data_IF_796305383868
#
_entry.id   IF_796305383868
#
_cell.length_a   1.000
_cell.length_b   1.000
_cell.length_c   1.000
_cell.angle_alpha   90.00
_cell.angle_beta   90.00
_cell.angle_gamma   90.00
#
_symmetry.space_group_name_H-M   'P 1'
#
loop_
_entity.id
_entity.type
_entity.pdbx_description
1 polymer ?
#
# COMPACT_ATOMS: atom_id res chain seq x y z
N UNK A 1 35.35 12.52 2.07
CA UNK A 1 34.22 11.27 1.48
C UNK A 1 32.97 12.05 2.42
N UNK A 2 32.23 13.12 1.68
CA UNK A 2 30.86 13.82 1.96
C UNK A 2 29.99 12.38 2.30
N UNK A 3 29.76 12.10 3.68
CA UNK A 3 28.63 11.56 3.62
C UNK A 3 27.35 12.44 3.71
N UNK A 4 26.70 12.71 2.92
CA UNK A 4 25.57 12.95 2.91
C UNK A 4 24.20 12.53 3.93
N UNK A 5 23.76 13.20 4.92
CA UNK A 5 22.93 12.56 5.48
C UNK A 5 21.62 12.70 4.59
N UNK A 6 21.13 11.74 3.86
CA UNK A 6 19.47 12.15 3.54
C UNK A 6 19.09 12.11 4.84
N UNK A 7 18.03 13.14 4.65
CA UNK A 7 17.04 12.67 5.85
C UNK A 7 16.19 11.72 5.42
N UNK A 8 15.01 10.76 6.90
CA UNK A 8 14.39 9.93 6.26
C UNK A 8 13.33 10.20 5.34
N UNK A 9 12.71 11.61 5.49
CA UNK A 9 11.90 12.37 4.41
C UNK A 9 12.28 11.89 2.89
N UNK A 10 13.68 11.98 2.48
CA UNK A 10 14.05 12.19 1.67
C UNK A 10 14.08 10.94 0.62
N UNK A 11 14.26 10.08 1.53
CA UNK A 11 14.50 8.71 1.47
C UNK A 11 13.61 7.95 0.73
N UNK A 12 11.99 8.53 2.13
CA UNK A 12 10.51 8.29 1.52
C UNK A 12 9.99 8.64 0.10
N UNK A 13 10.24 10.16 -0.43
CA UNK A 13 9.97 10.41 -1.30
C UNK A 13 10.76 9.68 -2.78
N UNK A 14 12.06 9.30 -2.43
CA UNK A 14 12.87 8.85 -3.70
C UNK A 14 12.11 7.25 -3.62
N UNK A 15 11.71 6.72 -2.75
CA UNK A 15 11.32 5.34 -2.61
C UNK A 15 9.86 5.18 -3.08
N UNK A 16 8.86 6.22 -2.73
CA UNK A 16 7.35 6.66 -3.72
C UNK A 16 7.60 6.66 -4.96
N UNK A 17 8.62 7.25 -5.42
CA UNK A 17 8.65 8.14 -6.74
C UNK A 17 9.27 7.03 -7.34
N UNK A 18 10.02 5.91 -7.08
CA UNK A 18 10.62 4.64 -7.71
C UNK A 18 9.14 3.72 -7.97
N UNK A 19 8.66 3.71 -6.72
CA UNK A 19 7.42 2.53 -6.95
C UNK A 19 6.03 3.16 -7.60
N UNK A 20 6.18 4.17 -7.54
CA UNK A 20 5.48 4.40 -9.03
C UNK A 20 5.77 5.10 -10.04
N UNK A 21 7.20 4.88 -10.44
CA UNK A 21 7.29 4.60 -11.53
C UNK A 21 7.31 3.18 -12.15
N UNK A 22 7.54 2.48 -11.21
CA UNK A 22 7.64 0.83 -11.96
C UNK A 22 6.17 0.48 -11.97
N UNK A 23 5.21 0.96 -11.30
CA UNK A 23 3.72 0.66 -11.32
C UNK A 23 3.02 1.09 -12.37
N UNK A 24 3.83 2.38 -13.11
CA UNK A 24 3.52 2.64 -14.24
C UNK A 24 3.91 1.61 -15.40
N UNK A 25 5.19 1.35 -14.98
CA UNK A 25 5.84 0.59 -16.12
C UNK A 25 5.02 -0.96 -16.14
N UNK A 26 4.61 -1.54 -15.54
CA UNK A 26 4.19 -2.47 -15.29
C UNK A 26 2.84 -2.79 -15.30
N UNK A 27 1.64 -1.53 -15.81
CA UNK A 27 0.58 -1.24 -16.38
C UNK A 27 0.49 -1.85 -17.53
N UNK A 28 1.13 -1.17 -18.52
CA UNK A 28 1.32 -1.47 -19.78
C UNK A 28 1.01 -2.76 -20.48
N UNK A 29 1.10 -3.32 -20.22
CA UNK A 29 1.37 -4.94 -21.00
C UNK A 29 -0.01 -5.60 -20.62
N UNK A 30 -0.49 -5.03 -19.05
CA UNK A 30 -2.01 -5.41 -18.55
C UNK A 30 -2.88 -4.35 -19.54
N UNK A 31 -2.56 -3.81 -19.97
CA UNK A 31 -4.04 -2.95 -20.69
C UNK A 31 -4.32 -2.02 -20.01
N UNK A 32 -3.87 -1.63 -18.94
CA UNK A 32 -3.92 -0.77 -17.62
C UNK A 32 -3.51 0.99 -18.09
N UNK A 33 -3.91 2.23 -17.62
CA UNK A 33 -3.44 3.31 -17.92
C UNK A 33 -3.35 3.89 -16.23
N UNK A 34 -1.97 4.14 -15.66
CA UNK A 34 -1.77 4.58 -14.52
C UNK A 34 -1.89 6.22 -14.54
N UNK A 35 -2.42 6.72 -13.74
CA UNK A 35 -2.08 8.06 -13.65
C UNK A 35 -1.48 8.69 -11.92
N UNK A 36 -0.16 8.54 -12.34
CA UNK A 36 0.53 8.90 -10.93
C UNK A 36 -0.30 10.50 -9.98
N UNK A 37 -0.69 10.33 -8.95
CA UNK A 37 -0.34 11.48 -8.39
C UNK A 37 -0.33 11.36 -6.69
N UNK A 38 1.49 12.03 -6.91
CA UNK A 38 1.88 12.36 -5.63
C UNK A 38 1.35 13.12 -4.65
N UNK A 39 1.12 13.06 -3.64
CA UNK A 39 0.70 14.07 -2.20
C UNK A 39 1.87 13.90 -1.18
N UNK A 40 2.07 15.11 -0.63
CA UNK A 40 2.99 15.43 0.19
C UNK A 40 2.42 16.43 1.59
N UNK A 41 0.90 16.49 1.64
CA UNK A 41 0.55 17.58 1.99
C UNK A 41 -1.05 17.51 2.15
N UNK A 42 -1.98 17.81 3.45
CA UNK A 42 -3.37 18.08 3.24
C UNK A 42 -3.60 18.84 2.02
N UNK A 43 -3.40 19.80 1.48
CA UNK A 43 -4.21 20.52 0.43
C UNK A 43 -3.79 19.84 -0.71
N UNK A 44 -2.70 19.29 -0.74
CA UNK A 44 -2.20 18.43 -1.94
C UNK A 44 -3.09 17.03 -2.03
N UNK A 45 -3.51 16.39 -1.51
CA UNK A 45 -4.69 15.47 -0.84
C UNK A 45 -6.56 15.79 -1.20
N UNK A 46 -6.43 16.88 -1.00
CA UNK A 46 -7.25 17.35 -1.49
C UNK A 46 -7.76 17.92 -2.74
N UNK A 47 -6.76 18.31 -3.16
CA UNK A 47 -6.45 18.94 -4.90
C UNK A 47 -6.80 17.43 -5.52
N UNK A 48 -6.11 16.48 -4.94
CA UNK A 48 -6.05 14.62 -5.47
C UNK A 48 -7.75 14.39 -5.77
N UNK A 49 -8.55 14.48 -4.02
CA UNK A 49 -9.79 14.24 -4.16
C UNK A 49 -10.55 14.68 -5.23
N UNK A 50 -10.69 16.10 -5.35
CA UNK A 50 -11.09 17.30 -6.56
C UNK A 50 -10.85 16.81 -7.26
N UNK A 51 -9.63 16.09 -8.20
CA UNK A 51 -9.45 15.54 -8.98
C UNK A 51 -9.70 14.63 -9.72
N UNK A 52 -10.00 13.35 -9.14
CA UNK A 52 -10.47 12.08 -8.92
C UNK A 52 -12.10 11.94 -9.22
N UNK A 53 -12.64 13.21 -8.54
CA UNK A 53 -14.33 13.53 -8.63
C UNK A 53 -14.01 13.66 -10.01
N UNK A 54 -13.92 14.32 -10.19
CA UNK A 54 -13.94 14.88 -11.96
C UNK A 54 -13.60 14.07 -12.86
N UNK A 55 -12.55 12.98 -13.02
CA UNK A 55 -11.46 12.02 -13.73
C UNK A 55 -12.66 10.88 -13.71
N UNK A 56 -13.02 10.66 -12.69
CA UNK A 56 -13.47 9.15 -11.96
C UNK A 56 -12.68 7.77 -12.74
N UNK A 57 -11.69 7.86 -11.97
CA UNK A 57 -10.94 6.51 -12.29
C UNK A 57 -12.17 5.09 -11.96
N UNK A 58 -11.34 4.29 -13.06
CA UNK A 58 -12.07 3.00 -12.65
C UNK A 58 -12.09 2.64 -11.25
N UNK A 59 -10.37 2.59 -10.72
CA UNK A 59 -10.19 2.29 -9.62
C UNK A 59 -8.86 3.26 -9.14
N UNK A 60 -8.74 3.00 -8.07
CA UNK A 60 -7.74 4.29 -7.06
C UNK A 60 -6.40 2.41 -6.31
N UNK A 61 -5.41 2.95 -6.40
CA UNK A 61 -4.16 2.29 -6.07
C UNK A 61 -3.47 3.14 -4.80
N UNK A 62 -3.60 3.26 -3.73
CA UNK A 62 -3.05 3.57 -2.33
C UNK A 62 -1.47 2.93 -2.41
N UNK A 63 -0.43 3.82 -2.27
CA UNK A 63 0.77 3.41 -2.25
C UNK A 63 0.62 4.00 -0.49
N UNK A 64 1.49 2.94 0.23
CA UNK A 64 1.26 3.04 2.09
C UNK A 64 2.23 3.98 2.48
N UNK A 65 2.59 5.12 2.92
CA UNK A 65 3.63 5.77 3.37
C UNK A 65 3.17 6.48 4.88
N UNK A 66 3.89 7.04 6.18
CA UNK A 66 3.34 7.77 6.95
C UNK A 66 2.21 8.43 6.52
N UNK A 67 2.28 9.27 5.65
CA UNK A 67 1.40 10.60 5.63
C UNK A 67 0.18 9.74 4.96
N UNK A 68 -0.36 8.58 3.94
CA UNK A 68 -1.37 8.30 3.77
C UNK A 68 -1.95 7.63 4.57
N UNK A 69 -1.38 6.94 5.90
CA UNK A 69 -1.55 5.98 6.98
C UNK A 69 -2.41 7.15 7.95
N UNK A 70 -1.42 8.15 8.44
CA UNK A 70 -2.33 9.19 8.93
C UNK A 70 -3.38 9.53 8.78
N UNK A 71 -3.51 9.82 7.21
CA UNK A 71 -4.75 10.15 6.70
C UNK A 71 -5.95 8.94 6.33
N UNK A 72 -5.62 7.26 7.04
CA UNK A 72 -6.22 6.89 6.34
C UNK A 72 -7.86 6.31 6.46
N UNK A 73 -8.34 7.22 7.45
CA UNK A 73 -9.96 7.13 7.55
C UNK A 73 -10.28 7.87 6.24
N UNK A 74 -9.48 9.16 6.01
CA UNK A 74 -10.44 10.33 4.67
C UNK A 74 -10.02 9.99 3.55
N UNK A 75 -8.99 8.91 3.34
CA UNK A 75 -8.82 8.31 2.22
C UNK A 75 -10.33 7.20 1.95
N UNK A 76 -10.14 6.62 3.04
CA UNK A 76 -11.50 5.28 2.86
C UNK A 76 -12.72 6.33 2.86
N UNK A 77 -12.85 7.00 3.28
CA UNK A 77 -14.36 7.67 3.45
C UNK A 77 -14.78 8.48 1.81
N UNK A 78 -13.37 8.89 1.17
CA UNK A 78 -13.40 9.61 -0.14
C UNK A 78 -13.85 8.11 -0.88
N UNK A 79 -12.94 7.13 -0.99
CA UNK A 79 -13.44 5.85 -1.73
C UNK A 79 -14.39 5.25 -1.76
N UNK A 80 -15.56 5.20 -0.14
CA UNK A 80 -16.49 4.94 -0.21
C UNK A 80 -17.66 5.41 -0.93
N UNK A 81 -17.75 7.18 -0.63
CA UNK A 81 -18.19 8.14 -0.59
C UNK A 81 -18.72 8.11 -2.37
N UNK A 82 -17.47 8.07 -3.40
CA UNK A 82 -17.33 7.93 -4.46
C UNK A 82 -17.37 6.84 -5.19
N UNK A 83 -18.20 5.91 -4.22
CA UNK A 83 -18.13 4.49 -5.08
C UNK A 83 -16.49 4.21 -5.99
N UNK A 84 -15.89 4.59 -5.79
CA UNK A 84 -14.60 4.27 -6.04
C UNK A 84 -13.79 2.83 -5.47
N UNK A 85 -14.00 2.01 -6.43
CA UNK A 85 -13.03 0.60 -5.91
C UNK A 85 -11.38 1.36 -5.81
N UNK A 86 -11.06 0.87 -4.60
CA UNK A 86 -9.87 0.74 -4.26
C UNK A 86 -8.76 -0.42 -3.41
N UNK A 87 -7.72 -0.18 -3.82
CA UNK A 87 -6.11 -1.24 -3.42
C UNK A 87 -5.47 -0.62 -2.13
N UNK A 88 -4.79 -1.45 -1.54
CA UNK A 88 -4.03 -1.09 -0.57
C UNK A 88 -3.06 -1.69 -0.24
N UNK A 89 -1.56 -1.02 0.17
CA UNK A 89 -0.53 -2.00 0.26
C UNK A 89 -0.89 -2.60 2.18
N UNK A 90 -1.81 -2.10 2.66
CA UNK A 90 -1.58 -3.02 4.01
C UNK A 90 -3.04 -3.09 4.32
N UNK A 91 -2.82 -4.18 4.92
CA UNK A 91 -4.36 -4.62 5.23
C UNK A 91 -5.06 -3.84 6.26
N UNK A 92 -4.60 -3.05 7.28
CA UNK A 92 -5.00 -2.27 8.14
C UNK A 92 -6.02 -1.17 7.27
N UNK A 93 -5.89 -0.83 6.16
CA UNK A 93 -6.67 -0.02 5.74
C UNK A 93 -8.03 -0.91 4.86
N UNK A 94 -7.58 -2.13 4.72
CA UNK A 94 -8.99 -3.14 4.74
C UNK A 94 -9.84 -3.30 5.66
N UNK A 95 -9.14 -3.62 7.05
CA UNK A 95 -9.49 -3.42 8.75
C UNK A 95 -10.60 -1.90 9.21
N UNK A 96 -9.57 -1.13 8.76
CA UNK A 96 -10.74 0.05 8.92
C UNK A 96 -11.94 0.26 7.59
N UNK A 97 -11.86 -0.75 7.13
CA UNK A 97 -13.23 -0.76 6.01
C UNK A 97 -12.88 -0.39 4.85
N UNK A 98 -11.77 -0.52 4.17
CA UNK A 98 -11.22 -0.59 2.67
C UNK A 98 -11.74 -1.80 2.09
N UNK A 99 -11.99 -1.84 0.21
CA UNK A 99 -11.94 -2.80 0.09
C UNK A 99 -10.92 -3.86 0.39
N UNK A 100 -9.64 -3.51 -0.64
CA UNK A 100 -9.17 -4.63 -0.85
C UNK A 100 -7.11 -4.78 -0.40
N UNK A 101 -6.71 -5.65 0.07
CA UNK A 101 -5.58 -5.08 0.20
C UNK A 101 -4.22 -6.16 -0.64
N UNK A 102 -3.05 -6.09 -1.12
CA UNK A 102 -2.05 -6.71 -0.93
C UNK A 102 -0.74 -6.18 -1.24
N UNK A 103 -0.66 -7.05 0.10
CA UNK A 103 1.25 -6.77 0.35
C UNK A 103 1.76 -7.85 1.33
N UNK A 104 3.04 -7.35 1.90
CA UNK A 104 3.20 -7.74 3.27
C UNK A 104 3.33 -8.31 4.31
N UNK A 105 3.09 -9.11 4.75
CA UNK A 105 2.34 -9.59 6.00
C UNK A 105 3.34 -9.17 7.29
N UNK A 106 3.43 -8.17 7.88
CA UNK A 106 4.07 -7.38 8.77
C UNK A 106 4.30 -7.95 9.88
N UNK A 107 3.83 -8.51 10.41
CA UNK A 107 3.95 -9.44 11.77
C UNK A 107 5.32 -10.48 10.99
N UNK A 108 5.27 -10.47 10.19
CA UNK A 108 6.03 -11.90 9.64
C UNK A 108 7.77 -11.10 9.58
N UNK A 109 7.81 -10.08 8.61
CA UNK A 109 8.79 -9.25 8.97
C UNK A 109 9.25 -8.69 10.07
N UNK A 110 8.49 -8.06 11.45
CA UNK A 110 8.81 -8.41 12.84
C UNK A 110 9.51 -9.48 13.28
N UNK A 111 8.61 -10.90 13.36
CA UNK A 111 9.63 -11.69 14.01
C UNK A 111 10.87 -12.52 13.37
N UNK A 112 10.65 -11.96 11.75
CA UNK A 112 12.21 -12.09 11.17
C UNK A 112 13.16 -11.01 11.73
N UNK A 113 13.17 -9.53 11.81
CA UNK A 113 13.79 -8.55 12.40
C UNK A 113 14.24 -9.10 14.04
N UNK A 114 13.19 -9.68 14.42
CA UNK A 114 13.61 -10.42 16.39
C UNK A 114 14.72 -11.80 16.02
N UNK A 115 14.78 -12.30 15.11
CA UNK A 115 15.95 -13.47 14.80
C UNK A 115 17.55 -13.11 14.48
N UNK A 116 17.03 -11.67 13.76
CA UNK A 116 18.33 -10.82 12.91
C UNK A 116 19.00 -10.17 14.11
N UNK A 117 18.25 -9.40 15.31
CA UNK A 117 18.74 -9.37 16.68
C UNK A 117 19.16 -10.16 17.50
N UNK A 118 18.60 -11.28 17.58
CA UNK A 118 19.17 -12.46 18.45
C UNK A 118 20.36 -13.20 17.93
N UNK A 119 20.70 -12.67 16.90
CA UNK A 119 22.33 -13.13 16.16
C UNK A 119 23.06 -12.03 16.38
N UNK A 120 23.06 -10.97 16.08
CA UNK A 120 23.67 -9.83 16.24
C UNK A 120 24.08 -9.53 17.48
N UNK A 121 23.35 -9.90 18.59
CA UNK A 121 23.46 -10.12 20.34
C UNK A 121 24.22 -10.68 20.59
N UNK A 122 24.02 -12.27 20.09
CA UNK A 122 25.51 -13.54 19.71
C UNK A 122 26.64 -13.18 18.96
N UNK A 123 26.72 -12.14 18.47
CA UNK A 123 28.17 -11.58 18.37
C UNK A 123 28.20 -11.65 16.47
N UNK A 124 27.03 -12.41 16.13
CA UNK A 124 27.26 -11.95 14.44
C UNK A 124 27.21 -10.37 14.49
N UNK A 125 28.61 -10.35 12.80
CA UNK A 125 28.51 -9.03 12.57
C UNK A 125 27.14 -8.66 11.79
N UNK A 126 26.79 -7.57 11.44
CA UNK A 126 25.57 -7.30 10.60
C UNK A 126 25.78 -7.31 9.26
N UNK A 127 27.03 -6.67 9.13
CA UNK A 127 27.31 -6.61 7.45
C UNK A 127 27.26 -8.37 7.02
N UNK A 128 27.54 -9.19 7.45
CA UNK A 128 27.50 -10.97 7.29
C UNK A 128 26.44 -11.47 7.33
N UNK A 129 25.00 -10.60 7.72
CA UNK A 129 23.73 -11.22 7.53
C UNK A 129 23.30 -10.92 6.22
N UNK A 130 22.07 -11.88 5.68
CA UNK A 130 21.82 -11.99 4.47
C UNK A 130 20.65 -11.01 4.18
N UNK A 131 20.30 -9.90 3.24
CA UNK A 131 19.26 -8.89 3.57
C UNK A 131 18.50 -9.66 2.82
N UNK A 132 16.85 -10.33 3.45
CA UNK A 132 16.04 -11.04 2.96
C UNK A 132 14.92 -10.17 2.16
N UNK A 133 14.40 -10.63 1.34
CA UNK A 133 12.77 -10.00 0.94
C UNK A 133 11.88 -10.26 1.25
N UNK A 134 10.64 -9.72 1.91
CA UNK A 134 9.27 -10.54 2.08
C UNK A 134 8.74 -11.58 1.33
N UNK A 135 8.71 -12.74 1.36
CA UNK A 135 8.29 -14.06 0.69
C UNK A 135 6.75 -13.87 1.40
N UNK A 136 5.86 -13.59 1.83
CA UNK A 136 4.50 -13.70 2.15
C UNK A 136 3.93 -12.82 2.20
N UNK A 137 2.89 -12.65 1.55
CA UNK A 137 1.89 -11.74 0.60
C UNK A 137 0.76 -12.14 1.29
N UNK A 138 -0.16 -10.90 2.38
CA UNK A 138 -1.78 -11.23 2.51
C UNK A 138 -2.75 -10.51 1.25
N UNK A 139 -3.71 -11.06 1.02
CA UNK A 139 -4.43 -10.99 -0.03
C UNK A 139 -5.69 -11.00 0.93
N UNK A 140 -5.91 -9.12 1.48
CA UNK A 140 -7.44 -9.07 2.22
C UNK A 140 -8.44 -8.75 1.63
N UNK A 141 -9.86 -9.43 1.63
CA UNK A 141 -10.91 -8.51 0.81
C UNK A 141 -12.03 -8.68 1.60
N UNK A 142 -12.98 -7.26 1.68
CA UNK A 142 -13.62 -6.63 2.71
C UNK A 142 -15.25 -6.84 1.89
N UNK A 143 -16.13 -7.82 1.86
CA UNK A 143 -17.14 -7.96 1.34
C UNK A 143 -17.99 -7.01 1.87
N UNK A 144 -18.20 -6.25 2.85
CA UNK A 144 -19.23 -5.26 3.54
C UNK A 144 -18.80 -4.36 2.26
N UNK A 145 -17.67 -3.83 2.49
CA UNK A 145 -17.48 -2.91 1.45
C UNK A 145 -18.04 -2.34 -0.06
N UNK A 146 -16.87 -3.98 -0.51
CA UNK A 146 -17.70 -4.47 -1.84
C UNK A 146 -19.18 -4.07 -2.25
N UNK A 147 -20.06 -4.66 -1.34
CA UNK A 147 -21.53 -4.46 -1.35
C UNK A 147 -22.00 -3.12 -1.62
N UNK A 148 -21.59 -1.82 -0.29
CA UNK A 148 -21.51 -0.67 -0.16
C UNK A 148 -21.28 -0.38 -1.17
N UNK A 149 -20.04 -0.67 -1.98
CA UNK A 149 -20.21 0.36 -3.60
C UNK A 149 -20.18 -0.23 -4.69
N UNK A 150 -21.10 -1.12 -4.97
CA UNK A 150 -21.69 -2.19 -5.77
C UNK A 150 -20.79 -2.95 -6.69
N UNK A 151 -19.48 -3.48 -5.82
CA UNK A 151 -18.65 -4.02 -6.23
C UNK A 151 -18.90 -5.31 -6.49
N UNK A 152 -18.63 -6.53 -7.61
CA UNK A 152 -18.73 -7.86 -7.26
C UNK A 152 -17.01 -8.20 -7.45
N UNK A 153 -17.11 -9.09 -6.22
CA UNK A 153 -15.32 -9.73 -6.25
C UNK A 153 -15.51 -11.12 -6.83
N UNK A 154 -14.74 -11.05 -8.45
CA UNK A 154 -14.60 -12.29 -9.12
C UNK A 154 -14.86 -13.81 -7.68
N UNK A 155 -15.58 -14.57 -7.93
CA UNK A 155 -15.03 -16.10 -6.98
C UNK A 155 -13.71 -16.45 -7.24
N UNK A 156 -12.87 -16.54 -8.09
CA UNK A 156 -11.50 -17.09 -8.29
C UNK A 156 -10.71 -16.37 -7.64
N UNK A 157 -11.07 -14.47 -7.65
CA UNK A 157 -10.12 -13.88 -6.49
C UNK A 157 -10.26 -14.29 -5.21
N UNK A 158 -11.97 -14.55 -4.58
CA UNK A 158 -12.30 -14.68 -3.15
C UNK A 158 -11.77 -16.02 -3.05
N UNK A 159 -11.56 -16.99 -3.86
CA UNK A 159 -10.45 -18.38 -3.55
C UNK A 159 -8.99 -17.99 -3.24
N UNK A 160 -8.54 -17.07 -3.59
CA UNK A 160 -7.20 -16.85 -3.23
C UNK A 160 -6.73 -15.88 -2.40
N UNK A 161 -7.67 -15.20 -1.60
CA UNK A 161 -8.11 -14.54 -0.38
C UNK A 161 -7.21 -15.08 1.35
N UNK A 162 -6.69 -14.52 1.46
CA UNK A 162 -6.07 -15.25 3.02
C UNK A 162 -6.83 -14.78 3.92
N UNK A 163 -7.93 -13.31 4.19
CA UNK A 163 -8.82 -13.03 5.04
C UNK A 163 -9.58 -12.71 4.22
N UNK A 164 -11.07 -12.95 4.54
CA UNK A 164 -12.24 -12.51 3.94
C UNK A 164 -13.40 -11.82 5.03
N UNK A 165 -13.53 -10.47 4.59
CA UNK A 165 -14.20 -9.63 5.76
C UNK A 165 -15.98 -9.41 5.24
N UNK A 166 -16.59 -10.46 6.19
CA UNK A 166 -17.93 -10.15 5.81
C UNK A 166 -18.84 -9.89 7.05
#
# INVERSE_FOLDING_TARGET
MNWGFQTEREIEEKNMKLRAKETVASAGPLGVTVQDRGVSDLDGLEGVFATLTKIRPDALLVMVDPFTRFHLKRILEFAANNRLPAMYEDRSFVEAGGLISYGPWNAELYRRSAKYIDKILKGANPADLPVEQPTKFDLVINLKTAKQIDVIIPPNVLARADKVIR
#
